data_IF_353207183374
#
_entry.id   IF_353207183374
#
_cell.length_a   1.000
_cell.length_b   1.000
_cell.length_c   1.000
_cell.angle_alpha   90.00
_cell.angle_beta   90.00
_cell.angle_gamma   90.00
#
_symmetry.space_group_name_H-M   'P 1'
#
loop_
_entity.id
_entity.type
_entity.pdbx_description
1 polymer ?
#
# COMPACT_ATOMS: atom_id res chain seq x y z
N UNK A 1 -6.69 13.09 -3.79
CA UNK A 1 -5.68 12.94 -5.12
C UNK A 1 -5.34 11.52 -5.01
N UNK A 2 -5.91 10.83 -5.92
CA UNK A 2 -5.36 9.38 -5.90
C UNK A 2 -3.86 9.16 -6.84
N UNK A 3 -2.76 9.73 -6.33
CA UNK A 3 -1.77 9.68 -7.02
C UNK A 3 -1.13 7.97 -7.61
N UNK A 4 -1.06 7.83 -9.06
CA UNK A 4 -0.46 6.55 -9.76
C UNK A 4 0.80 5.90 -8.71
N UNK A 5 1.13 4.41 -9.40
CA UNK A 5 2.24 3.76 -8.74
C UNK A 5 3.56 4.40 -9.06
N UNK A 6 4.32 5.17 -7.70
CA UNK A 6 5.64 5.92 -8.49
C UNK A 6 6.56 4.67 -8.84
N UNK A 7 7.08 4.98 -9.62
CA UNK A 7 7.90 4.85 -10.89
C UNK A 7 9.51 4.12 -9.91
N UNK A 8 9.56 4.47 -8.53
CA UNK A 8 10.71 4.22 -7.68
C UNK A 8 10.05 3.54 -6.79
N UNK A 9 9.21 2.97 -7.10
CA UNK A 9 8.21 1.45 -6.05
C UNK A 9 9.45 0.17 -6.64
N UNK A 10 9.48 -0.20 -5.41
CA UNK A 10 10.26 -1.77 -5.87
C UNK A 10 9.30 -2.69 -6.10
N UNK A 11 8.06 -2.54 -5.30
CA UNK A 11 7.01 -3.34 -5.50
C UNK A 11 5.97 -3.06 -6.64
N UNK A 12 5.52 -3.52 -7.11
CA UNK A 12 4.27 -3.58 -8.78
C UNK A 12 3.40 -2.79 -7.57
N UNK A 13 3.31 -2.84 -6.41
CA UNK A 13 1.99 -2.61 -5.66
C UNK A 13 2.08 -1.32 -5.47
N UNK A 14 0.78 -0.42 -5.45
CA UNK A 14 0.75 1.53 -4.82
C UNK A 14 1.02 1.09 -3.12
N UNK A 15 1.35 2.13 -2.45
CA UNK A 15 1.26 2.20 -1.48
C UNK A 15 2.36 1.14 -0.31
N UNK A 16 3.02 -0.18 -1.40
CA UNK A 16 3.50 -1.08 -0.47
C UNK A 16 4.60 -0.64 -0.85
N UNK A 17 5.75 -0.85 -0.02
CA UNK A 17 7.52 -0.69 -0.58
C UNK A 17 8.78 -1.66 0.33
N UNK A 18 9.62 -2.09 -0.02
CA UNK A 18 10.36 -2.97 0.92
C UNK A 18 11.08 -2.31 2.05
N UNK A 19 11.00 -2.28 3.35
CA UNK A 19 11.19 -1.65 4.37
C UNK A 19 12.76 -2.18 4.89
N UNK A 20 13.98 -1.77 4.13
CA UNK A 20 15.72 -2.29 4.12
C UNK A 20 15.57 -2.36 5.60
N UNK A 21 15.48 -1.53 6.20
CA UNK A 21 16.36 -1.96 7.58
C UNK A 21 15.37 -2.72 8.71
N UNK A 22 14.24 -3.11 8.72
CA UNK A 22 13.33 -3.64 9.30
C UNK A 22 12.68 -5.27 8.38
N UNK A 23 13.74 -5.66 7.56
CA UNK A 23 13.81 -6.24 6.40
C UNK A 23 12.39 -7.13 6.30
N UNK A 24 11.18 -6.01 5.95
CA UNK A 24 9.49 -6.32 6.52
C UNK A 24 9.15 -5.85 4.92
N UNK A 25 8.02 -6.17 4.56
CA UNK A 25 6.96 -4.80 3.53
C UNK A 25 6.11 -3.86 4.49
N UNK A 26 6.01 -2.82 4.19
CA UNK A 26 5.66 -1.96 4.78
C UNK A 26 4.13 -1.45 3.73
N UNK A 27 3.02 -1.10 4.43
CA UNK A 27 2.16 -0.57 3.86
C UNK A 27 1.79 0.75 4.01
N UNK A 28 1.27 1.75 3.22
CA UNK A 28 1.04 3.19 3.48
C UNK A 28 0.23 3.98 2.17
N UNK A 29 -0.60 4.68 2.80
CA UNK A 29 -2.12 5.17 2.27
C UNK A 29 -2.06 6.69 2.91
N UNK A 30 -1.74 7.35 1.24
CA UNK A 30 -2.39 9.47 1.80
C UNK A 30 -3.91 9.62 1.24
N UNK A 31 -4.32 9.90 2.10
CA UNK A 31 -6.04 10.36 2.27
C UNK A 31 -5.44 12.10 2.87
N UNK A 32 -6.09 12.78 1.85
CA UNK A 32 -6.31 14.43 2.01
C UNK A 32 -4.58 15.13 2.88
N UNK A 33 -3.66 14.87 1.76
CA UNK A 33 -2.29 15.15 2.27
C UNK A 33 -2.02 14.56 3.27
N UNK A 34 -2.45 13.80 4.46
CA UNK A 34 -1.90 13.25 5.48
C UNK A 34 -1.31 11.74 4.78
N UNK A 35 -0.35 10.94 5.33
CA UNK A 35 0.27 9.69 4.75
C UNK A 35 -0.32 9.37 6.30
N UNK A 36 -0.83 7.98 5.95
CA UNK A 36 -1.25 6.80 7.03
C UNK A 36 -0.25 5.91 6.63
N UNK A 37 0.49 5.28 8.02
CA UNK A 37 0.93 4.32 7.90
C UNK A 37 0.05 2.88 8.45
N UNK A 38 0.40 1.92 7.08
CA UNK A 38 -0.57 0.55 8.01
C UNK A 38 -0.23 -0.30 8.38
N UNK A 39 1.13 -0.33 8.20
CA UNK A 39 2.24 -1.72 9.62
C UNK A 39 2.98 -2.06 8.22
N UNK A 40 3.95 -3.54 8.85
CA UNK A 40 5.17 -3.48 8.71
C UNK A 40 4.68 -5.11 8.76
N UNK A 41 4.67 -5.68 7.37
CA UNK A 41 4.09 -7.32 7.01
C UNK A 41 5.32 -7.94 6.98
N UNK A 42 5.54 -9.37 6.88
CA UNK A 42 6.48 -10.57 6.97
C UNK A 42 6.37 -10.68 4.82
N UNK A 43 5.41 -10.46 4.85
CA UNK A 43 4.88 -10.86 2.98
C UNK A 43 4.61 -9.81 2.28
N UNK A 44 4.74 -9.66 1.31
CA UNK A 44 4.13 -8.57 0.21
C UNK A 44 2.79 -8.93 0.15
N UNK A 45 2.30 -10.02 -0.18
CA UNK A 45 1.24 -9.85 -0.04
C UNK A 45 0.38 -9.73 0.96
N UNK A 46 0.54 -9.55 2.22
CA UNK A 46 -0.22 -9.36 3.50
C UNK A 46 0.07 -7.78 3.40
N UNK A 47 1.19 -6.94 2.94
CA UNK A 47 0.85 -5.88 2.86
C UNK A 47 -0.28 -5.14 1.87
N UNK A 48 -0.28 -5.34 1.00
CA UNK A 48 -0.77 -5.73 -0.51
C UNK A 48 -2.35 -6.06 0.34
N UNK A 49 -2.58 -6.40 0.84
CA UNK A 49 -4.13 -6.62 1.98
C UNK A 49 -4.40 -6.10 2.34
N UNK A 50 -3.62 -5.61 3.12
CA UNK A 50 -3.39 -4.40 4.31
C UNK A 50 -3.58 -2.77 3.24
N UNK A 51 -3.23 -2.16 2.85
CA UNK A 51 -3.43 -1.43 1.57
C UNK A 51 -4.97 -1.36 1.00
N UNK A 52 -5.41 -2.94 0.78
CA UNK A 52 -6.28 -2.64 -0.51
C UNK A 52 -7.85 -2.70 0.89
N UNK A 53 -7.32 -3.16 2.14
CA UNK A 53 -8.59 -2.74 3.21
C UNK A 53 -8.49 -1.48 3.44
N UNK A 54 -7.46 -0.80 3.44
CA UNK A 54 -6.94 0.71 4.10
C UNK A 54 -7.80 1.41 3.16
N UNK A 55 -7.76 1.33 1.42
CA UNK A 55 -7.71 1.95 -0.03
C UNK A 55 -9.43 1.89 0.55
N UNK A 56 -9.96 0.61 0.35
CA UNK A 56 -11.73 0.49 0.63
C UNK A 56 -12.02 1.53 2.07
N UNK A 57 -11.58 1.67 3.30
CA UNK A 57 -12.06 2.61 4.01
C UNK A 57 -12.01 4.04 3.82
N UNK A 58 -11.09 4.36 3.03
CA UNK A 58 -10.31 5.71 2.81
C UNK A 58 -10.44 6.18 1.68
N UNK A 59 -10.84 5.82 0.16
CA UNK A 59 -11.39 6.00 -0.94
C UNK A 59 -12.66 5.28 -1.41
N UNK A 60 -12.87 4.52 -0.46
CA UNK A 60 -14.56 3.90 -1.11
C UNK A 60 -14.56 3.55 -2.28
N UNK A 61 -15.57 4.10 -3.26
CA UNK A 61 -16.14 3.17 -4.38
C UNK A 61 -14.60 3.82 -5.73
N UNK A 62 -13.89 4.81 -5.13
CA UNK A 62 -12.62 5.33 -6.19
C UNK A 62 -11.38 4.42 -5.35
N UNK A 63 -11.65 3.57 -4.81
CA UNK A 63 -10.37 2.87 -3.83
C UNK A 63 -9.56 2.67 -5.62
N UNK A 64 -8.34 2.25 -5.38
CA UNK A 64 -6.80 1.75 -5.80
C UNK A 64 -6.76 0.11 -5.28
N UNK A 65 -7.38 -0.54 -5.89
CA UNK A 65 -7.04 -1.98 -5.45
C UNK A 65 -5.70 -2.41 -6.04
N UNK A 66 -5.03 -2.84 -5.34
CA UNK A 66 -3.52 -3.70 -5.80
C UNK A 66 -3.88 -5.34 -6.39
N UNK A 67 -4.15 -5.94 -7.49
CA UNK A 67 -4.24 -7.36 -7.86
C UNK A 67 -3.28 -7.80 -7.20
N UNK A 68 -3.65 -8.96 -6.87
CA UNK A 68 -2.34 -10.18 -5.70
C UNK A 68 -2.97 -11.43 -6.17
N UNK A 69 -2.32 -12.13 -7.47
CA UNK A 69 -2.21 -13.73 -7.74
C UNK A 69 -2.24 -14.53 -6.50
N UNK A 70 -3.16 -15.10 -6.45
CA UNK A 70 -2.80 -16.27 -5.62
C UNK A 70 -2.53 -17.60 -5.68
#
# INVERSE_FOLDING_TARGET
MNRGIQINNTSKFKGVYWHKQGQKWAAQITKNRRLYYLGLFKFETDAVRAYNKAAFKYHGEFAYLNQIGD
#
